data_IF_450586306796
#
_entry.id   IF_450586306796
#
_cell.length_a   1.000
_cell.length_b   1.000
_cell.length_c   1.000
_cell.angle_alpha   90.00
_cell.angle_beta   90.00
_cell.angle_gamma   90.00
#
_symmetry.space_group_name_H-M   'P 1'
#
loop_
_entity.id
_entity.type
_entity.pdbx_description
1 polymer ?
#
# COMPACT_ATOMS: atom_id res chain seq x y z
N UNK A 1 44.94 -22.40 -19.06
CA UNK A 1 44.74 -21.27 -19.97
C UNK A 1 42.63 -20.31 -19.15
N UNK A 2 43.06 -20.07 -18.05
CA UNK A 2 41.52 -19.93 -17.19
C UNK A 2 40.37 -18.60 -17.66
N UNK A 3 39.61 -19.17 -18.09
CA UNK A 3 38.48 -18.51 -18.83
C UNK A 3 37.72 -17.64 -17.59
N UNK A 4 38.55 -16.66 -16.92
CA UNK A 4 38.20 -15.52 -15.75
C UNK A 4 37.05 -14.51 -16.24
N UNK A 5 37.03 -14.32 -17.71
CA UNK A 5 36.34 -12.97 -18.34
C UNK A 5 35.17 -13.20 -18.28
N UNK A 6 33.84 -14.21 -17.71
CA UNK A 6 32.75 -14.36 -18.53
C UNK A 6 31.01 -13.40 -17.17
N UNK A 7 32.22 -13.97 -15.88
CA UNK A 7 31.30 -13.53 -14.87
C UNK A 7 31.49 -12.07 -14.54
N UNK A 8 32.43 -11.38 -14.99
CA UNK A 8 32.58 -10.18 -14.80
C UNK A 8 31.56 -9.06 -15.29
N UNK A 9 31.47 -9.62 -16.76
CA UNK A 9 30.46 -9.19 -17.60
C UNK A 9 29.08 -9.20 -17.21
N UNK A 10 28.54 -10.51 -17.02
CA UNK A 10 27.55 -10.35 -16.55
C UNK A 10 27.36 -9.66 -15.19
N UNK A 11 27.55 -9.27 -14.61
CA UNK A 11 27.55 -8.94 -13.14
C UNK A 11 27.60 -7.77 -13.28
N UNK A 12 27.95 -6.99 -13.96
CA UNK A 12 28.20 -5.20 -14.84
C UNK A 12 26.85 -5.00 -14.91
N UNK A 13 26.15 -6.03 -16.05
CA UNK A 13 25.02 -5.84 -17.09
C UNK A 13 23.82 -5.64 -15.65
N UNK A 14 23.69 -6.82 -14.86
CA UNK A 14 22.96 -6.39 -13.76
C UNK A 14 22.51 -5.45 -13.34
N UNK A 15 23.97 -4.86 -12.89
CA UNK A 15 24.33 -3.84 -11.62
C UNK A 15 23.47 -2.54 -12.77
N UNK A 16 23.76 -2.44 -14.04
CA UNK A 16 23.70 -1.37 -14.91
C UNK A 16 21.70 -1.39 -15.04
N UNK A 17 21.55 -2.70 -15.11
CA UNK A 17 19.93 -2.87 -15.35
C UNK A 17 19.13 -2.41 -14.03
N UNK A 18 19.73 -3.40 -13.10
CA UNK A 18 18.80 -2.42 -11.81
C UNK A 18 18.88 -1.23 -11.27
N UNK A 19 20.13 -0.49 -11.70
CA UNK A 19 20.18 1.15 -11.16
C UNK A 19 19.16 1.96 -12.49
N UNK A 20 19.39 1.23 -13.68
CA UNK A 20 18.14 1.61 -14.52
C UNK A 20 16.52 1.45 -14.13
N UNK A 21 15.96 0.34 -13.23
CA UNK A 21 14.85 0.19 -12.37
C UNK A 21 14.85 1.11 -11.48
N UNK A 22 15.72 1.19 -10.85
CA UNK A 22 15.66 1.76 -9.15
C UNK A 22 15.51 3.13 -9.76
N UNK A 23 16.06 4.11 -10.84
CA UNK A 23 15.77 5.31 -11.54
C UNK A 23 14.07 5.28 -11.79
N UNK A 24 14.07 4.31 -12.44
CA UNK A 24 12.57 4.85 -13.04
C UNK A 24 11.37 4.36 -11.72
N UNK A 25 11.63 4.10 -10.80
CA UNK A 25 10.81 3.90 -9.85
C UNK A 25 11.03 5.43 -9.02
N UNK A 26 12.00 5.40 -8.79
CA UNK A 26 11.64 7.10 -8.19
C UNK A 26 11.65 8.14 -9.00
N UNK A 27 11.49 8.13 -10.32
CA UNK A 27 10.83 9.18 -10.71
C UNK A 27 9.07 9.20 -10.72
N UNK A 28 8.53 7.75 -11.07
CA UNK A 28 7.34 7.15 -10.97
C UNK A 28 7.07 7.73 -9.23
N UNK A 29 7.46 7.24 -8.25
CA UNK A 29 7.53 8.03 -7.01
C UNK A 29 7.64 9.40 -7.02
N UNK A 30 8.34 10.40 -7.39
CA UNK A 30 8.15 11.69 -7.51
C UNK A 30 7.03 12.04 -8.35
N UNK A 31 6.44 12.06 -9.35
CA UNK A 31 5.49 12.22 -9.87
C UNK A 31 4.12 11.71 -9.25
N UNK A 32 3.89 10.88 -8.77
CA UNK A 32 2.98 10.30 -8.01
C UNK A 32 2.59 11.16 -6.56
N UNK A 33 3.89 11.46 -6.09
CA UNK A 33 3.93 12.38 -4.90
C UNK A 33 3.67 13.86 -5.37
N UNK A 34 3.84 14.34 -6.44
CA UNK A 34 3.93 15.47 -6.70
C UNK A 34 2.13 15.65 -7.13
N UNK A 35 1.89 14.77 -7.80
CA UNK A 35 1.10 15.17 -8.77
C UNK A 35 -0.47 14.66 -7.53
N UNK A 36 -0.51 13.91 -7.21
CA UNK A 36 -1.77 13.09 -6.22
C UNK A 36 -1.40 13.00 -4.54
N UNK A 37 -0.48 13.16 -3.88
CA UNK A 37 -0.28 12.98 -2.40
C UNK A 37 -0.70 14.73 -2.16
N UNK A 38 -1.80 14.35 -1.43
CA UNK A 38 -2.56 15.59 -0.56
C UNK A 38 -2.66 15.03 1.31
N UNK A 39 -2.68 16.32 1.84
CA UNK A 39 -3.34 16.35 3.09
C UNK A 39 -4.95 15.88 3.22
N UNK A 40 -5.05 14.84 4.27
CA UNK A 40 -6.63 14.71 4.40
C UNK A 40 -7.26 16.07 5.18
N UNK A 41 -8.30 16.73 4.58
CA UNK A 41 -8.66 17.97 4.71
C UNK A 41 -7.56 18.88 5.53
N UNK A 42 -6.46 19.32 4.96
CA UNK A 42 -5.46 20.09 5.20
C UNK A 42 -4.92 19.33 7.04
N UNK A 43 -5.21 18.65 7.48
CA UNK A 43 -4.81 18.17 8.32
C UNK A 43 -3.32 17.70 8.79
N UNK A 44 -2.30 18.11 9.38
CA UNK A 44 -0.95 18.41 9.33
C UNK A 44 -0.46 16.73 9.68
N UNK A 45 0.59 16.23 8.84
CA UNK A 45 1.19 14.69 9.33
C UNK A 45 0.04 13.69 8.41
N UNK A 46 -0.48 14.03 7.71
CA UNK A 46 -1.59 12.88 7.29
C UNK A 46 -1.39 13.36 5.40
N UNK A 47 -1.48 12.31 4.63
CA UNK A 47 -1.35 11.70 3.17
C UNK A 47 -2.17 10.96 2.95
N UNK A 48 -2.49 10.86 1.51
CA UNK A 48 -3.20 10.04 1.13
C UNK A 48 -3.10 10.48 -1.20
N UNK A 49 -3.30 9.95 -1.69
CA UNK A 49 -3.59 10.01 -2.99
C UNK A 49 -4.97 10.20 -3.49
N UNK A 50 -5.02 11.31 -4.23
CA UNK A 50 -6.11 11.76 -4.79
C UNK A 50 -6.33 11.47 -6.32
N UNK A 51 -6.95 10.56 -6.78
CA UNK A 51 -7.05 9.90 -7.14
C UNK A 51 -7.34 10.57 -8.92
N UNK A 52 -7.56 11.76 -9.38
CA UNK A 52 -8.06 12.46 -10.27
C UNK A 52 -6.72 13.51 -10.44
N UNK A 53 -6.20 13.81 -11.72
CA UNK A 53 -5.39 14.63 -12.20
C UNK A 53 -5.54 15.70 -13.22
N UNK A 54 -5.63 16.73 -13.06
CA UNK A 54 -5.47 17.81 -11.98
C UNK A 54 -6.37 17.63 -11.08
N UNK A 55 -6.26 17.66 -9.26
CA UNK A 55 -7.23 17.36 -8.55
C UNK A 55 -8.50 18.42 -8.32
N UNK A 56 -9.42 18.34 -8.56
CA UNK A 56 -10.40 19.63 -8.12
C UNK A 56 -10.37 19.59 -6.42
N UNK A 57 -10.89 20.98 -5.90
CA UNK A 57 -11.42 20.98 -4.53
C UNK A 57 -12.45 20.18 -3.85
N UNK A 58 -13.19 19.56 -4.78
CA UNK A 58 -14.37 18.51 -4.33
C UNK A 58 -13.17 17.06 -4.19
N UNK A 59 -12.41 16.77 -5.05
CA UNK A 59 -11.64 15.59 -4.78
C UNK A 59 -10.79 15.48 -3.54
N UNK A 60 -10.29 17.06 -3.53
CA UNK A 60 -9.33 16.88 -2.12
C UNK A 60 -9.95 16.83 -1.10
N UNK A 61 -11.64 17.35 -0.94
CA UNK A 61 -12.58 17.56 0.48
C UNK A 61 -13.08 15.93 0.65
N UNK A 62 -13.65 15.74 -0.47
CA UNK A 62 -14.42 13.98 -0.26
C UNK A 62 -13.27 13.06 -0.54
N UNK A 63 -12.42 13.19 -1.01
CA UNK A 63 -11.64 12.31 -1.48
C UNK A 63 -12.30 10.75 -1.77
N UNK A 64 -12.52 10.94 -3.77
CA UNK A 64 -13.18 9.78 -3.85
C UNK A 64 -12.82 8.39 -3.00
N UNK A 65 -12.88 7.93 -2.35
CA UNK A 65 -12.04 7.05 -1.60
C UNK A 65 -12.27 5.64 -2.14
N UNK A 66 -11.34 5.40 -2.98
CA UNK A 66 -10.84 3.97 -3.49
C UNK A 66 -9.74 3.44 -2.33
N UNK A 67 -10.54 2.88 -1.26
CA UNK A 67 -9.73 2.21 0.07
C UNK A 67 -8.50 1.42 -0.78
N UNK A 68 -9.06 0.31 -1.85
CA UNK A 68 -7.87 0.00 -2.31
C UNK A 68 -6.40 0.47 -3.24
N UNK A 69 -6.73 1.53 -3.37
CA UNK A 69 -5.68 2.22 -3.86
C UNK A 69 -4.67 3.17 -3.02
N UNK A 70 -5.60 3.20 -2.16
CA UNK A 70 -4.42 3.90 -0.96
C UNK A 70 -3.74 2.78 0.01
N UNK A 71 -3.89 1.55 0.02
CA UNK A 71 -3.47 0.28 0.26
C UNK A 71 -2.53 0.04 -0.65
N UNK A 72 -2.45 -0.21 -2.15
CA UNK A 72 -1.30 -0.01 -2.98
C UNK A 72 -0.69 1.23 -3.22
N UNK A 73 -1.17 2.36 -3.20
CA UNK A 73 -0.43 3.54 -2.75
C UNK A 73 0.78 3.42 -1.68
N UNK A 74 0.34 2.76 -0.51
CA UNK A 74 1.12 2.87 1.18
C UNK A 74 2.00 1.38 0.49
N UNK A 75 1.51 0.51 0.09
CA UNK A 75 3.03 -0.48 -0.57
C UNK A 75 3.89 -0.46 -1.50
N UNK A 76 3.65 0.58 -2.32
CA UNK A 76 4.59 0.89 -3.20
C UNK A 76 5.58 2.58 -2.91
N UNK A 77 4.91 3.45 -1.07
CA UNK A 77 5.63 3.75 -0.40
C UNK A 77 6.64 2.78 0.30
N UNK A 78 6.00 1.99 0.88
CA UNK A 78 7.21 1.00 1.30
C UNK A 78 8.45 0.20 0.12
N UNK A 79 7.71 0.12 -0.99
CA UNK A 79 9.46 -0.18 -1.89
C UNK A 79 9.72 0.68 -2.10
N UNK A 80 9.41 2.29 -2.20
CA UNK A 80 10.68 3.54 -2.12
C UNK A 80 10.98 3.55 -0.89
N UNK A 81 10.51 3.49 0.65
CA UNK A 81 11.27 3.65 1.98
C UNK A 81 12.33 1.99 1.46
N UNK A 82 12.15 0.64 1.28
CA UNK A 82 12.94 -0.45 1.48
C UNK A 82 14.24 -0.21 0.13
N UNK A 83 13.30 0.51 -1.42
CA UNK A 83 15.06 0.54 -2.02
C UNK A 83 15.84 1.71 -1.34
N UNK A 84 15.51 2.89 -1.06
CA UNK A 84 16.26 3.87 -0.14
C UNK A 84 15.34 4.31 0.74
N UNK A 85 15.87 4.16 2.35
CA UNK A 85 15.30 4.44 3.22
C UNK A 85 15.82 6.40 3.54
N UNK A 86 15.18 6.71 3.05
CA UNK A 86 15.30 8.23 3.60
C UNK A 86 14.02 8.70 4.81
N UNK A 87 14.39 9.60 5.65
CA UNK A 87 13.16 10.16 6.45
C UNK A 87 12.23 10.68 6.07
N UNK A 88 11.99 11.47 4.85
CA UNK A 88 10.78 11.79 3.97
C UNK A 88 10.15 10.62 3.66
N UNK A 89 10.45 9.50 3.08
CA UNK A 89 9.81 8.37 2.68
C UNK A 89 9.46 7.68 3.99
N UNK A 90 10.37 7.35 4.68
CA UNK A 90 9.57 6.62 6.29
C UNK A 90 8.29 7.75 7.10
N UNK A 91 8.91 8.83 6.76
CA UNK A 91 7.42 9.86 7.42
C UNK A 91 6.13 9.82 6.11
N UNK A 92 6.46 10.11 5.29
CA UNK A 92 5.24 9.61 4.23
C UNK A 92 4.12 8.37 4.42
N UNK A 93 5.04 7.22 4.48
CA UNK A 93 4.32 5.68 5.17
C UNK A 93 3.49 6.24 6.51
N UNK A 94 4.58 7.25 7.17
CA UNK A 94 3.14 7.56 8.34
C UNK A 94 2.21 7.86 8.15
N UNK A 95 2.58 9.08 8.04
CA UNK A 95 1.60 10.10 7.52
C UNK A 95 0.32 9.40 6.46
N UNK A 96 0.24 8.28 5.54
CA UNK A 96 -0.38 7.77 4.94
C UNK A 96 -1.08 6.79 5.48
N UNK A 97 -0.56 6.10 6.79
CA UNK A 97 -1.38 5.40 7.62
C UNK A 97 -1.90 6.23 8.38
N UNK A 98 -1.73 7.20 8.76
CA UNK A 98 -2.08 8.16 9.43
C UNK A 98 -3.67 8.64 8.48
N UNK A 99 -3.48 9.14 7.18
CA UNK A 99 -4.43 9.62 6.74
C UNK A 99 -5.80 8.56 6.51
N UNK A 100 -5.11 7.01 6.14
CA UNK A 100 -6.17 6.33 5.88
C UNK A 100 -6.69 6.53 7.89
N UNK A 101 -6.30 6.70 8.63
CA UNK A 101 -7.06 6.10 9.67
C UNK A 101 -7.83 7.44 9.77
N UNK A 102 -7.56 8.95 9.65
CA UNK A 102 -8.39 9.95 9.69
C UNK A 102 -9.45 9.69 9.03
N UNK A 103 -9.61 9.04 7.84
CA UNK A 103 -10.07 9.68 6.44
C UNK A 103 -11.65 8.48 6.54
N UNK A 104 -10.53 7.52 7.25
CA UNK A 104 -11.94 6.48 7.83
C UNK A 104 -12.89 6.67 9.37
N UNK A 105 -12.63 7.90 10.20
CA UNK A 105 -12.98 8.14 11.31
C UNK A 105 -12.41 7.30 12.33
N UNK A 106 -11.47 6.61 12.01
CA UNK A 106 -10.73 5.46 12.46
C UNK A 106 -11.37 3.98 12.53
N UNK A 107 -12.65 4.24 12.00
CA UNK A 107 -12.97 3.21 11.87
C UNK A 107 -12.50 1.91 10.34
N UNK A 108 -11.15 1.51 10.16
CA UNK A 108 -10.91 1.15 9.26
C UNK A 108 -11.89 -0.14 8.73
N UNK A 109 -12.34 -0.84 9.11
CA UNK A 109 -12.88 -2.10 9.18
C UNK A 109 -14.82 -1.49 8.87
N UNK A 110 -14.90 -0.35 8.53
CA UNK A 110 -16.00 -0.01 8.18
C UNK A 110 -16.05 -0.59 6.70
N UNK A 111 -14.90 -0.43 6.49
CA UNK A 111 -15.72 -0.76 4.73
C UNK A 111 -16.03 -1.97 4.57
N UNK A 112 -17.05 -2.20 4.10
CA UNK A 112 -17.64 -3.76 3.43
C UNK A 112 -17.47 -4.98 2.54
N UNK A 113 -16.01 -3.60 1.79
CA UNK A 113 -15.33 -5.08 0.93
C UNK A 113 -13.69 -5.83 1.45
N UNK A 114 -14.15 -6.87 1.41
CA UNK A 114 -13.10 -7.77 2.16
C UNK A 114 -12.07 -7.86 1.07
N UNK A 115 -11.76 -7.62 -0.22
CA UNK A 115 -10.83 -7.66 -0.67
C UNK A 115 -9.97 -6.22 -0.31
N UNK A 116 -10.50 -5.22 -0.28
CA UNK A 116 -10.34 -4.00 0.47
C UNK A 116 -9.62 -4.05 1.61
N UNK A 117 -9.71 -4.75 2.54
CA UNK A 117 -9.59 -4.64 4.18
C UNK A 117 -7.98 -5.71 3.53
N UNK A 118 -7.98 -6.64 2.68
CA UNK A 118 -7.16 -7.62 2.83
C UNK A 118 -5.97 -6.78 2.38
N UNK A 119 -5.75 -6.13 1.00
CA UNK A 119 -4.98 -5.66 0.82
C UNK A 119 -4.20 -4.44 1.54
N UNK A 120 -5.17 -3.70 2.58
CA UNK A 120 -4.20 -3.12 3.59
C UNK A 120 -4.09 -3.62 4.65
N UNK A 121 -4.51 -4.74 5.20
CA UNK A 121 -3.80 -5.76 5.95
C UNK A 121 -2.60 -6.05 5.48
N UNK A 122 -2.30 -6.63 3.91
CA UNK A 122 -0.60 -7.21 3.72
C UNK A 122 -0.11 -5.55 3.54
N UNK A 123 -0.14 -4.53 2.94
CA UNK A 123 0.30 -3.78 2.79
C UNK A 123 0.86 -3.12 4.58
N UNK A 124 -0.38 -3.08 5.52
CA UNK A 124 0.28 -2.71 7.18
C UNK A 124 1.30 -3.53 8.10
N UNK A 125 0.88 -4.88 6.86
CA UNK A 125 2.10 -5.76 7.46
C UNK A 125 3.40 -5.34 7.49
N UNK A 126 3.77 -5.56 5.98
CA UNK A 126 4.81 -4.97 5.51
C UNK A 126 5.23 -3.78 6.11
N UNK A 127 5.02 -3.08 6.42
CA UNK A 127 5.32 -1.82 7.51
C UNK A 127 6.18 -2.17 8.51
N UNK A 128 5.99 -3.59 9.16
CA UNK A 128 6.66 -4.06 10.04
C UNK A 128 8.36 -4.60 9.60
N UNK A 129 8.84 -4.47 8.62
CA UNK A 129 9.83 -4.59 7.80
C UNK A 129 10.51 -3.54 7.58
N UNK A 130 10.42 -2.58 8.45
CA UNK A 130 10.74 -1.46 7.72
C UNK A 130 11.47 -0.62 8.94
N UNK A 131 12.67 -0.10 9.12
CA UNK A 131 13.39 0.26 10.11
C UNK A 131 12.98 1.05 10.85
N UNK A 132 12.64 1.26 12.40
CA UNK A 132 12.25 1.34 13.22
C UNK A 132 10.64 2.03 13.19
N UNK A 133 9.61 1.07 12.33
CA UNK A 133 8.12 0.84 12.18
C UNK A 133 7.55 -0.10 13.36
N UNK A 134 6.75 0.45 14.01
CA UNK A 134 5.99 -0.22 14.90
C UNK A 134 4.25 -1.10 14.01
N UNK A 135 3.96 -2.37 14.50
CA UNK A 135 3.11 -2.75 14.01
C UNK A 135 1.88 -1.47 13.72
N UNK A 136 1.22 -2.10 12.89
CA UNK A 136 0.15 -0.70 12.74
C UNK A 136 -1.45 -1.14 13.37
N UNK A 137 -1.72 -0.25 14.58
CA UNK A 137 -3.17 -0.37 15.64
C UNK A 137 -4.11 -0.90 14.70
N UNK A 138 -4.33 -0.64 13.61
CA UNK A 138 -5.53 -1.55 12.65
C UNK A 138 -4.89 -2.42 11.95
N UNK A 139 -4.13 -2.80 12.34
CA UNK A 139 -3.53 -4.36 11.40
C UNK A 139 -4.58 -6.01 12.02
N UNK A 140 -3.96 -6.18 13.37
CA UNK A 140 -5.01 -7.24 13.71
C UNK A 140 -6.54 -6.70 14.15
N UNK A 141 -7.04 -5.93 14.15
CA UNK A 141 -8.53 -5.47 13.82
C UNK A 141 -9.21 -5.82 12.33
N UNK A 142 -8.19 -5.60 11.36
CA UNK A 142 -8.66 -6.23 9.79
C UNK A 142 -8.49 -7.48 9.54
N UNK A 143 -7.15 -8.32 10.15
CA UNK A 143 -7.08 -9.67 10.35
C UNK A 143 -8.37 -10.40 10.72
N UNK A 144 -8.69 -9.94 12.24
CA UNK A 144 -9.34 -10.87 12.51
C UNK A 144 -10.77 -10.40 12.15
N UNK A 145 -11.36 -9.31 11.61
CA UNK A 145 -12.56 -8.93 10.55
C UNK A 145 -12.73 -9.76 9.48
N UNK A 146 -11.24 -9.65 8.82
CA UNK A 146 -11.50 -10.77 7.38
C UNK A 146 -11.78 -12.29 7.61
N UNK A 147 -10.85 -12.95 8.91
CA UNK A 147 -10.76 -14.24 9.40
C UNK A 147 -12.47 -14.45 9.95
N UNK A 148 -12.83 -13.25 10.51
CA UNK A 148 -13.94 -13.50 11.23
C UNK A 148 -15.44 -13.74 10.00
N UNK A 149 -15.38 -13.16 8.75
CA UNK A 149 -16.25 -13.07 7.46
C UNK A 149 -15.80 -14.31 6.61
N UNK A 150 -15.24 -15.39 7.19
CA UNK A 150 -14.91 -16.72 6.63
C UNK A 150 -16.01 -17.39 6.39
N UNK A 151 -16.64 -18.17 5.68
CA UNK A 151 -17.69 -18.55 5.40
C UNK A 151 -17.71 -19.96 6.07
N UNK A 152 -18.39 -20.47 6.38
CA UNK A 152 -18.07 -21.58 7.67
C UNK A 152 -18.07 -23.21 6.75
N UNK A 153 -18.65 -23.07 6.17
CA UNK A 153 -18.88 -24.33 4.58
C UNK A 153 -17.89 -24.04 3.63
N UNK A 154 -17.50 -23.12 3.19
CA UNK A 154 -17.06 -22.94 2.02
C UNK A 154 -15.02 -22.96 2.26
N UNK A 155 -14.82 -21.87 3.31
CA UNK A 155 -13.53 -22.23 3.99
C UNK A 155 -13.12 -20.49 3.69
N UNK A 156 -13.86 -20.05 2.83
CA UNK A 156 -13.07 -18.85 1.70
C UNK A 156 -14.40 -17.30 2.18
N UNK A 157 -13.60 -15.84 2.03
CA UNK A 157 -14.19 -15.29 2.49
C UNK A 157 -14.99 -14.67 1.36
N UNK A 158 -15.84 -13.87 1.45
CA UNK A 158 -17.34 -13.78 0.18
C UNK A 158 -16.25 -12.08 -0.01
N UNK A 159 -16.94 -11.53 -1.02
CA UNK A 159 -16.34 -10.28 -1.82
C UNK A 159 -16.50 -8.91 -1.09
N UNK A 160 -17.74 -9.05 -0.70
CA UNK A 160 -18.26 -8.21 0.48
C UNK A 160 -19.34 -8.80 1.58
N UNK A 161 -19.00 -8.12 3.03
CA UNK A 161 -20.08 -8.41 4.11
C UNK A 161 -21.83 -8.69 3.24
N UNK A 162 -22.50 -9.62 3.74
CA UNK A 162 -23.87 -10.00 3.37
C UNK A 162 -23.91 -10.30 1.71
N UNK A 163 -22.53 -10.84 1.16
CA UNK A 163 -23.04 -11.57 -0.26
C UNK A 163 -22.62 -12.86 -0.13
N UNK A 164 -22.97 -13.80 -1.20
CA UNK A 164 -22.52 -15.03 -1.38
C UNK A 164 -21.28 -15.37 -2.91
N UNK A 165 -21.17 -14.07 -3.13
CA UNK A 165 -19.84 -14.35 -4.60
C UNK A 165 -18.93 -13.99 -3.72
N UNK A 166 -18.22 -15.34 -4.36
CA UNK A 166 -16.83 -15.59 -3.60
C UNK A 166 -15.80 -15.17 -5.20
N UNK A 167 -14.63 -14.70 -4.76
CA UNK A 167 -13.65 -14.07 -6.15
C UNK A 167 -12.12 -14.27 -5.64
N UNK A 168 -11.73 -14.51 -6.46
CA UNK A 168 -9.84 -14.66 -6.15
C UNK A 168 -9.01 -13.55 -5.79
N UNK A 169 -9.78 -11.89 -6.68
CA UNK A 169 -9.00 -10.74 -6.00
C UNK A 169 -10.03 -11.29 -3.94
N UNK A 170 -10.32 -11.29 -3.69
CA UNK A 170 -11.02 -11.37 -2.18
C UNK A 170 -9.38 -12.63 -1.63
N UNK A 171 -9.77 -13.76 -2.01
CA UNK A 171 -9.38 -14.53 -1.71
C UNK A 171 -7.97 -14.89 -1.79
N UNK A 172 -6.98 -14.38 -2.70
CA UNK A 172 -5.54 -14.84 -2.60
C UNK A 172 -5.02 -13.55 -1.71
N UNK A 173 -5.65 -12.10 -1.68
CA UNK A 173 -4.91 -11.95 -0.65
C UNK A 173 -5.24 -11.87 1.21
N UNK A 174 -5.78 -12.73 0.89
CA UNK A 174 -6.72 -12.84 2.33
C UNK A 174 -5.61 -14.04 2.83
N UNK A 175 -5.74 -15.09 2.21
CA UNK A 175 -4.89 -16.26 2.22
C UNK A 175 -3.25 -16.22 2.90
N UNK A 176 -2.70 -14.97 2.53
CA UNK A 176 -1.41 -14.33 3.37
C UNK A 176 -1.52 -14.12 4.56
#
# INVERSE_FOLDING_TARGET
MIIVGNNQHHHDEKIIVQEKWAYRADLAEQAINERHASRVWGIPKTNLAVVTWPPTSRDKLFFHWHYWWQAHYLDCLIDAAHRHPTSARLARVKYTLRGIRVRNLRNVRANRYYDDKAWLALASQRVTSLKNQKEPKHLKPLESDISGGKDSLMGVVPWRTNETFYNVPTNGPAAI
#
